data_IF_827721696155
#
_entry.id   IF_827721696155
#
_cell.length_a   1.000
_cell.length_b   1.000
_cell.length_c   1.000
_cell.angle_alpha   90.00
_cell.angle_beta   90.00
_cell.angle_gamma   90.00
#
_symmetry.space_group_name_H-M   'P 1'
#
loop_
_entity.id
_entity.type
_entity.pdbx_description
1 polymer ?
#
# COMPACT_ATOMS: atom_id res chain seq x y z
N UNK A 1 13.06 -2.71 -0.73
CA UNK A 1 13.27 -3.09 0.65
C UNK A 1 12.24 -4.57 0.54
N UNK A 2 11.02 -4.21 -0.18
CA UNK A 2 10.29 -6.13 -0.15
C UNK A 2 10.53 -6.93 -1.58
N UNK A 3 11.90 -6.52 -2.54
CA UNK A 3 12.30 -7.59 -2.72
C UNK A 3 12.05 -7.56 -4.69
N UNK A 4 11.53 -5.86 -4.66
CA UNK A 4 10.83 -5.68 -5.96
C UNK A 4 11.68 -5.07 -6.81
N UNK A 5 12.11 -5.38 -8.53
CA UNK A 5 12.43 -4.37 -8.98
C UNK A 5 11.98 -3.47 -9.40
N UNK A 6 12.66 -2.53 -10.54
CA UNK A 6 11.74 -1.19 -11.21
C UNK A 6 10.63 -1.68 -11.95
N UNK A 7 10.71 -3.16 -12.33
CA UNK A 7 9.97 -3.36 -13.61
C UNK A 7 8.87 -4.19 -13.05
N UNK A 8 9.02 -4.69 -11.84
CA UNK A 8 7.83 -5.55 -11.10
C UNK A 8 6.70 -4.27 -10.48
N UNK A 9 7.40 -3.50 -10.72
CA UNK A 9 6.97 -2.39 -9.48
C UNK A 9 5.79 -1.73 -10.68
N UNK A 10 6.16 -1.42 -11.94
CA UNK A 10 6.02 -0.71 -12.53
C UNK A 10 4.43 -1.44 -13.04
N UNK A 11 5.06 -2.75 -13.39
CA UNK A 11 3.96 -4.02 -14.08
C UNK A 11 2.85 -4.12 -12.91
N UNK A 12 3.28 -4.50 -11.52
CA UNK A 12 2.30 -4.03 -10.80
C UNK A 12 1.01 -3.37 -10.78
N UNK A 13 1.83 -1.96 -10.84
CA UNK A 13 0.93 -0.81 -10.81
C UNK A 13 0.13 -0.40 -12.26
N UNK A 14 0.57 -0.68 -13.08
CA UNK A 14 0.33 0.05 -14.89
C UNK A 14 -0.05 -1.41 -15.61
N UNK A 15 -1.50 -1.20 -16.19
CA UNK A 15 -1.38 -2.35 -17.36
C UNK A 15 0.27 -1.88 -18.41
N UNK A 16 0.33 -2.78 -19.23
CA UNK A 16 0.90 -2.55 -20.59
C UNK A 16 0.36 -3.10 -21.63
N UNK A 17 0.66 -2.01 -22.15
CA UNK A 17 -0.04 -1.78 -24.05
C UNK A 17 1.46 -2.38 -25.05
N UNK A 18 1.59 -3.11 -25.80
CA UNK A 18 2.16 -3.38 -26.60
C UNK A 18 2.04 -2.69 -28.20
N UNK A 19 3.23 -2.14 -28.70
CA UNK A 19 3.23 -1.48 -30.22
C UNK A 19 4.17 -2.16 -31.03
N UNK A 20 3.44 -2.59 -32.01
CA UNK A 20 4.21 -3.49 -32.86
C UNK A 20 4.30 -2.68 -34.20
N UNK A 21 5.54 -2.46 -34.90
CA UNK A 21 6.05 -1.61 -35.90
C UNK A 21 5.09 -2.85 -36.97
N UNK A 22 4.31 -1.87 -38.08
CA UNK A 22 3.95 -2.34 -39.50
C UNK A 22 4.21 -1.26 -39.81
N UNK A 23 5.51 -1.26 -41.36
CA UNK A 23 5.58 -0.46 -42.04
C UNK A 23 5.94 0.72 -41.36
N UNK A 24 5.57 2.62 -41.80
CA UNK A 24 6.66 2.92 -41.34
C UNK A 24 5.40 3.66 -39.89
N UNK A 25 4.38 2.79 -39.56
CA UNK A 25 3.19 2.95 -38.14
C UNK A 25 3.76 2.13 -37.12
N UNK A 26 2.57 2.34 -35.96
CA UNK A 26 3.13 1.31 -35.03
C UNK A 26 1.33 0.86 -34.84
N UNK A 27 1.41 -0.59 -34.57
CA UNK A 27 0.18 -1.06 -34.56
C UNK A 27 -0.57 -1.24 -32.67
N UNK A 28 -1.37 -1.15 -32.09
CA UNK A 28 -2.10 -0.90 -30.75
C UNK A 28 -3.53 -1.59 -30.67
N UNK A 29 -3.25 -2.51 -29.85
CA UNK A 29 -4.49 -2.98 -29.28
C UNK A 29 -5.49 -1.94 -29.21
N UNK A 30 -7.27 -2.49 -29.75
CA UNK A 30 -8.15 -1.55 -29.15
C UNK A 30 -8.61 -1.56 -27.58
N UNK A 31 -7.92 -0.39 -27.18
CA UNK A 31 -9.37 -0.82 -25.83
C UNK A 31 -10.66 0.45 -25.45
N UNK A 32 -11.46 -0.50 -25.24
CA UNK A 32 -12.59 0.68 -25.09
C UNK A 32 -12.75 1.65 -24.09
N UNK A 33 -11.73 1.49 -22.94
CA UNK A 33 -12.01 2.56 -22.27
C UNK A 33 -11.09 3.88 -22.58
N UNK A 34 -10.29 3.78 -23.33
CA UNK A 34 -9.56 4.82 -23.53
C UNK A 34 -10.22 5.52 -24.63
N UNK A 35 -11.15 5.29 -25.36
CA UNK A 35 -11.79 6.04 -26.15
C UNK A 35 -13.14 6.56 -25.79
N UNK A 36 -14.21 6.14 -24.62
CA UNK A 36 -14.74 6.26 -24.27
C UNK A 36 -15.27 7.50 -24.10
N UNK A 37 -16.02 8.52 -24.33
CA UNK A 37 -16.12 10.00 -24.00
C UNK A 37 -14.93 10.86 -24.61
N UNK A 38 -13.94 10.54 -25.31
CA UNK A 38 -12.28 10.99 -25.58
C UNK A 38 -12.73 11.75 -27.71
N UNK A 39 -11.84 12.76 -27.93
CA UNK A 39 -12.38 12.99 -29.11
C UNK A 39 -10.57 12.95 -29.34
N UNK A 40 -10.53 11.64 -30.25
CA UNK A 40 -9.20 11.61 -31.18
C UNK A 40 -8.42 12.92 -31.66
N UNK A 41 -7.19 12.95 -31.98
CA UNK A 41 -6.51 14.38 -32.04
C UNK A 41 -6.20 13.77 -33.93
N UNK A 42 -6.49 12.20 -33.90
CA UNK A 42 -5.80 12.07 -35.19
C UNK A 42 -7.66 11.13 -35.72
N UNK A 43 -7.57 10.41 -37.07
CA UNK A 43 -8.16 9.65 -37.33
C UNK A 43 -8.04 8.30 -37.04
N UNK A 44 -9.13 7.27 -36.63
CA UNK A 44 -8.26 6.27 -35.45
C UNK A 44 -8.69 5.05 -37.08
N UNK A 45 -7.37 4.39 -37.27
CA UNK A 45 -7.40 3.55 -38.57
C UNK A 45 -7.54 2.06 -38.01
N UNK A 46 -8.44 1.42 -38.60
CA UNK A 46 -8.14 -0.08 -38.07
C UNK A 46 -7.44 -0.88 -38.86
N UNK A 47 -6.35 -1.56 -38.21
CA UNK A 47 -4.83 -2.22 -38.77
C UNK A 47 -5.32 -3.50 -39.47
N UNK A 48 -6.16 -4.28 -39.56
CA UNK A 48 -6.83 -5.60 -40.60
C UNK A 48 -7.57 -4.73 -41.33
N UNK A 49 -8.62 -3.89 -41.52
CA UNK A 49 -8.89 -2.96 -42.68
C UNK A 49 -8.42 -2.09 -43.54
N UNK A 50 -7.96 -1.40 -42.55
CA UNK A 50 -7.27 0.15 -43.07
C UNK A 50 -8.40 0.91 -43.22
N UNK A 51 -9.81 0.63 -42.53
CA UNK A 51 -10.74 1.58 -43.04
C UNK A 51 -10.99 3.20 -41.62
N UNK A 52 -11.08 3.75 -42.25
CA UNK A 52 -10.87 4.91 -40.86
C UNK A 52 -12.10 4.79 -40.47
N UNK A 53 -12.24 4.11 -38.70
CA UNK A 53 -12.84 4.01 -37.80
C UNK A 53 -13.72 4.72 -36.98
N UNK A 54 -12.96 6.10 -36.79
CA UNK A 54 -13.41 7.45 -36.08
C UNK A 54 -12.70 8.19 -36.85
N UNK A 55 -13.37 9.56 -37.17
CA UNK A 55 -12.63 10.69 -37.34
C UNK A 55 -12.15 11.71 -36.67
N UNK A 56 -10.96 12.60 -36.69
CA UNK A 56 -10.54 13.00 -35.55
C UNK A 56 -11.37 14.35 -35.46
N UNK A 57 -11.18 14.68 -34.37
CA UNK A 57 -11.99 15.69 -33.20
C UNK A 57 -13.38 15.46 -33.41
N UNK A 58 -13.71 14.43 -33.62
CA UNK A 58 -15.33 13.83 -33.77
C UNK A 58 -15.43 13.02 -31.83
N UNK A 59 -16.34 13.68 -31.25
CA UNK A 59 -16.34 12.75 -29.74
C UNK A 59 -17.14 11.66 -30.10
N UNK A 60 -16.18 10.22 -29.43
CA UNK A 60 -16.58 9.06 -29.66
C UNK A 60 -17.58 8.83 -28.57
N UNK A 61 -18.94 8.57 -28.42
CA UNK A 61 -20.21 8.51 -27.40
C UNK A 61 -19.79 7.30 -26.95
N UNK A 62 -19.71 6.73 -25.50
CA UNK A 62 -19.99 5.37 -24.88
C UNK A 62 -20.01 4.46 -25.99
N UNK A 63 -21.63 4.76 -26.32
CA UNK A 63 -22.43 3.41 -27.11
C UNK A 63 -21.02 3.08 -28.47
N UNK A 64 -20.93 4.41 -28.95
CA UNK A 64 -20.05 4.04 -30.31
C UNK A 64 -18.96 3.28 -30.13
N UNK A 65 -17.84 4.06 -29.02
CA UNK A 65 -16.48 3.20 -28.18
C UNK A 65 -16.92 1.19 -28.50
N UNK A 66 -17.79 1.06 -27.85
CA UNK A 66 -17.79 -0.20 -27.30
C UNK A 66 -18.43 -0.95 -29.00
N UNK A 67 -19.45 -0.38 -29.85
CA UNK A 67 -19.69 -0.68 -31.16
C UNK A 67 -18.03 -0.61 -31.67
N UNK A 68 -17.09 -0.18 -31.70
CA UNK A 68 -15.82 0.01 -32.26
C UNK A 68 -15.11 -1.33 -32.08
N UNK A 69 -15.38 -1.65 -30.63
CA UNK A 69 -14.59 -2.67 -29.70
C UNK A 69 -15.18 -4.44 -30.65
N UNK A 70 -16.04 -4.23 -31.00
CA UNK A 70 -16.94 -5.24 -31.31
C UNK A 70 -16.19 -5.83 -32.73
N UNK A 71 -15.73 -4.57 -33.90
CA UNK A 71 -15.56 -4.91 -34.94
C UNK A 71 -13.62 -4.20 -35.16
N UNK A 72 -13.17 -3.48 -33.96
CA UNK A 72 -12.05 -3.29 -34.60
C UNK A 72 -10.99 -3.76 -33.09
N UNK A 73 -10.05 -5.05 -33.58
CA UNK A 73 -9.03 -5.59 -32.55
C UNK A 73 -8.16 -4.93 -32.10
N UNK A 74 -7.35 -3.45 -33.38
CA UNK A 74 -6.11 -3.00 -33.32
C UNK A 74 -6.40 -1.84 -33.89
N UNK A 75 -5.48 -0.69 -33.73
CA UNK A 75 -5.64 0.30 -34.54
C UNK A 75 -3.93 0.89 -35.35
N UNK A 76 -4.08 0.85 -36.07
CA UNK A 76 -2.82 1.84 -36.69
C UNK A 76 -2.76 3.12 -36.60
N UNK A 77 -1.76 3.61 -35.89
CA UNK A 77 -1.01 4.73 -35.23
C UNK A 77 0.42 5.07 -36.00
N UNK A 78 0.05 6.63 -36.17
CA UNK A 78 1.58 7.29 -36.87
C UNK A 78 2.73 7.34 -36.24
N UNK A 79 3.96 6.74 -36.76
CA UNK A 79 5.33 7.13 -36.19
C UNK A 79 5.37 7.73 -34.80
N UNK A 80 4.77 8.84 -34.30
CA UNK A 80 4.53 9.76 -33.55
C UNK A 80 4.08 9.64 -32.52
N UNK A 81 3.13 8.40 -32.61
CA UNK A 81 2.08 8.07 -31.49
C UNK A 81 2.71 7.12 -30.12
N UNK A 82 3.86 6.77 -30.03
CA UNK A 82 4.95 6.61 -29.15
C UNK A 82 5.77 8.11 -28.50
N UNK A 83 5.26 8.84 -28.62
CA UNK A 83 6.45 9.97 -27.95
C UNK A 83 5.26 10.61 -26.90
N UNK A 84 6.16 10.65 -25.63
CA UNK A 84 5.97 11.10 -24.69
C UNK A 84 5.50 10.10 -23.79
N UNK A 85 5.41 9.14 -24.41
CA UNK A 85 4.92 7.58 -23.81
C UNK A 85 6.04 7.22 -22.42
N UNK A 86 5.83 6.25 -21.82
CA UNK A 86 6.86 5.45 -20.86
C UNK A 86 7.12 4.04 -21.50
N UNK A 87 8.07 3.50 -21.22
CA UNK A 87 8.60 2.33 -21.66
C UNK A 87 8.69 1.20 -20.59
N UNK A 88 8.06 0.28 -20.23
CA UNK A 88 7.14 -0.94 -19.66
C UNK A 88 8.10 -1.61 -19.14
N UNK A 89 9.48 -2.05 -20.01
CA UNK A 89 10.60 -2.81 -19.46
C UNK A 89 11.95 -2.73 -20.31
N UNK A 90 12.50 -2.85 -19.17
CA UNK A 90 14.02 -2.50 -19.93
C UNK A 90 14.18 -3.04 -21.80
N UNK A 91 14.86 -2.35 -22.39
CA UNK A 91 15.34 -2.07 -23.63
C UNK A 91 16.46 -2.71 -23.78
N UNK A 92 16.95 -4.41 -23.57
CA UNK A 92 18.11 -4.67 -23.19
C UNK A 92 18.60 -5.37 -24.53
N UNK A 93 19.50 -5.90 -25.32
CA UNK A 93 20.02 -6.78 -25.66
C UNK A 93 20.74 -7.73 -25.73
N UNK A 94 19.92 -8.84 -25.55
CA UNK A 94 20.14 -10.42 -25.18
C UNK A 94 21.85 -11.10 -25.23
N UNK A 95 22.26 -10.34 -26.79
CA UNK A 95 23.54 -11.04 -26.88
C UNK A 95 24.69 -10.00 -25.94
N UNK A 96 25.06 -9.04 -25.90
CA UNK A 96 25.78 -8.00 -25.31
C UNK A 96 25.35 -7.95 -24.09
N UNK A 97 24.31 -7.64 -23.64
CA UNK A 97 23.68 -7.11 -22.52
C UNK A 97 23.72 -6.29 -21.94
N UNK A 98 23.93 -5.00 -23.33
CA UNK A 98 23.66 -3.53 -23.35
C UNK A 98 22.69 -3.04 -23.04
N UNK A 99 22.07 -2.35 -22.39
CA UNK A 99 20.84 -1.87 -22.07
C UNK A 99 20.82 -0.27 -22.93
N UNK A 100 19.74 -0.07 -23.97
CA UNK A 100 19.28 0.79 -24.65
C UNK A 100 18.78 1.87 -24.00
N UNK A 101 17.73 1.16 -23.04
CA UNK A 101 16.50 2.01 -22.56
C UNK A 101 16.07 1.44 -21.06
N UNK A 102 15.62 2.11 -19.87
CA UNK A 102 15.31 1.68 -18.64
C UNK A 102 13.97 1.55 -18.74
N UNK A 103 13.25 0.42 -17.91
CA UNK A 103 11.83 0.74 -17.78
C UNK A 103 11.56 2.10 -16.82
N UNK A 104 10.33 2.29 -17.71
CA UNK A 104 9.60 3.89 -16.76
C UNK A 104 10.53 5.40 -17.51
N UNK A 105 11.17 5.12 -18.74
CA UNK A 105 12.10 6.00 -19.43
C UNK A 105 11.15 6.89 -20.66
N UNK A 106 11.05 7.80 -20.47
CA UNK A 106 10.49 8.74 -21.47
C UNK A 106 10.73 8.55 -23.08
N UNK A 107 9.90 7.97 -24.14
CA UNK A 107 10.24 7.70 -25.45
C UNK A 107 10.10 9.42 -26.05
N UNK A 108 11.30 9.33 -26.47
CA UNK A 108 11.45 10.27 -27.46
C UNK A 108 11.95 9.80 -28.63
N UNK A 109 11.80 10.70 -29.50
CA UNK A 109 12.38 10.41 -31.08
C UNK A 109 13.65 9.76 -31.09
N UNK A 110 15.53 10.41 -30.55
CA UNK A 110 16.41 9.05 -30.66
C UNK A 110 15.70 8.31 -30.04
N UNK A 111 15.07 8.13 -28.84
CA UNK A 111 14.95 6.28 -28.13
C UNK A 111 14.54 5.79 -28.89
N UNK A 112 13.48 5.73 -29.54
CA UNK A 112 12.33 5.31 -30.93
C UNK A 112 13.69 4.94 -31.79
N UNK A 113 14.11 6.06 -32.58
CA UNK A 113 15.14 5.58 -33.35
C UNK A 113 16.19 4.52 -33.19
N UNK A 114 16.71 4.75 -32.04
CA UNK A 114 17.74 3.48 -31.35
C UNK A 114 17.05 2.30 -31.38
N UNK A 115 15.91 2.20 -30.74
CA UNK A 115 14.98 0.85 -30.39
C UNK A 115 15.02 0.35 -32.27
N UNK A 116 14.55 1.09 -32.81
CA UNK A 116 13.77 0.69 -34.22
C UNK A 116 15.32 0.23 -34.63
N UNK A 117 16.84 0.60 -34.79
CA UNK A 117 17.91 0.58 -35.49
C UNK A 117 18.72 -0.82 -34.65
N UNK A 118 18.67 -1.15 -33.34
CA UNK A 118 18.63 -2.55 -32.58
C UNK A 118 17.43 -3.61 -33.43
N UNK A 119 16.54 -3.08 -33.86
CA UNK A 119 15.71 -3.98 -34.40
C UNK A 119 14.48 -4.53 -33.60
N UNK A 120 14.11 -3.79 -32.84
CA UNK A 120 13.28 -3.86 -31.42
C UNK A 120 11.38 -3.84 -32.77
N UNK A 121 11.11 -4.59 -32.54
CA UNK A 121 9.71 -4.96 -33.70
C UNK A 121 8.60 -4.61 -32.92
N UNK A 122 8.37 -4.72 -31.15
CA UNK A 122 7.77 -4.59 -30.51
C UNK A 122 7.95 -3.66 -28.91
N UNK A 123 7.18 -2.88 -28.90
CA UNK A 123 8.06 -2.17 -27.96
C UNK A 123 6.37 -2.02 -26.72
N UNK A 124 6.45 -2.35 -25.61
CA UNK A 124 5.57 -2.65 -24.87
C UNK A 124 5.62 -1.02 -23.47
N UNK A 125 4.30 -0.30 -23.67
CA UNK A 125 4.51 0.84 -23.00
C UNK A 125 3.36 0.78 -22.60
N UNK A 126 3.98 1.81 -20.43
CA UNK A 126 2.78 1.60 -19.72
C UNK A 126 1.57 2.52 -19.81
N UNK A 127 0.33 1.79 -19.73
CA UNK A 127 -0.64 2.68 -20.07
C UNK A 127 -1.16 3.96 -18.82
N UNK A 128 -0.79 4.86 -19.02
CA UNK A 128 -1.06 5.97 -18.36
C UNK A 128 -1.30 6.93 -19.54
N UNK A 129 -1.97 7.64 -19.33
CA UNK A 129 -2.71 8.75 -20.20
C UNK A 129 -2.66 9.77 -19.61
N UNK A 130 -2.66 10.13 -18.22
CA UNK A 130 -3.10 11.09 -17.39
C UNK A 130 -4.07 11.95 -17.00
N UNK A 131 -4.97 11.35 -17.54
CA UNK A 131 -6.76 12.01 -17.32
C UNK A 131 -7.32 10.42 -16.82
N UNK A 132 -7.01 9.44 -17.28
CA UNK A 132 -7.87 8.09 -16.06
C UNK A 132 -7.10 7.49 -15.12
N UNK A 133 -5.51 7.39 -15.97
CA UNK A 133 -4.36 7.00 -14.92
C UNK A 133 -3.32 7.67 -15.28
N UNK A 134 -2.60 8.11 -13.47
CA UNK A 134 -1.64 9.22 -13.34
C UNK A 134 -0.29 8.50 -13.38
N UNK A 135 1.09 8.84 -13.67
CA UNK A 135 2.14 8.58 -13.60
C UNK A 135 3.03 8.57 -12.38
N UNK A 136 2.10 8.79 -11.38
CA UNK A 136 2.47 8.58 -9.88
C UNK A 136 3.43 7.65 -9.14
N UNK A 137 3.16 6.32 -9.58
CA UNK A 137 4.26 5.36 -9.32
C UNK A 137 5.38 5.53 -9.95
N UNK A 138 5.49 5.33 -11.35
CA UNK A 138 6.81 6.01 -12.51
C UNK A 138 7.42 7.04 -12.13
N UNK A 139 6.98 8.31 -11.86
CA UNK A 139 7.31 9.25 -11.06
C UNK A 139 8.02 9.05 -9.74
N UNK A 140 7.60 8.59 -8.89
CA UNK A 140 8.17 7.86 -7.52
C UNK A 140 9.62 7.73 -7.74
N UNK A 141 9.35 6.46 -8.48
CA UNK A 141 10.49 5.75 -9.26
C UNK A 141 11.83 6.29 -9.42
N UNK A 142 11.74 7.03 -10.73
CA UNK A 142 12.23 8.16 -11.15
C UNK A 142 13.47 9.19 -10.00
N UNK A 143 12.59 9.21 -8.83
CA UNK A 143 13.18 10.23 -7.64
C UNK A 143 13.83 9.57 -7.00
N UNK A 144 13.71 7.93 -6.71
CA UNK A 144 13.82 7.12 -6.38
C UNK A 144 15.76 7.25 -6.40
N UNK A 145 16.77 7.07 -5.61
CA UNK A 145 18.11 7.18 -5.62
C UNK A 145 18.17 5.62 -5.50
N UNK A 146 17.58 4.56 -4.47
CA UNK A 146 18.33 3.09 -4.54
C UNK A 146 17.83 2.46 -5.81
N UNK A 147 19.21 1.84 -6.05
CA UNK A 147 19.51 0.97 -7.16
C UNK A 147 19.15 -0.76 -6.40
N UNK A 148 19.19 -0.78 -5.30
CA UNK A 148 19.26 -2.47 -4.91
C UNK A 148 18.51 -2.36 -3.99
N UNK A 149 17.58 -3.66 -3.39
CA UNK A 149 17.58 -3.93 -1.98
C UNK A 149 17.92 -3.49 -0.79
N UNK A 150 19.29 -3.56 -0.93
CA UNK A 150 20.39 -3.28 0.28
C UNK A 150 19.85 -1.93 0.57
N UNK A 151 20.35 -0.91 -0.59
CA UNK A 151 20.02 0.17 -0.61
C UNK A 151 19.01 0.77 0.25
N UNK A 152 17.49 0.82 -0.41
CA UNK A 152 16.06 0.91 0.05
C UNK A 152 16.46 -0.01 1.71
N UNK A 153 17.10 -0.86 2.25
CA UNK A 153 16.71 -1.23 3.60
C UNK A 153 17.91 -0.19 4.26
N UNK A 154 18.88 0.27 3.90
CA UNK A 154 19.62 0.95 4.79
C UNK A 154 18.73 2.07 4.69
N UNK A 155 18.46 2.87 3.67
CA UNK A 155 17.72 4.17 3.37
C UNK A 155 16.53 4.34 5.00
N UNK A 156 15.73 2.99 4.50
CA UNK A 156 14.69 2.98 6.17
C UNK A 156 15.56 2.52 7.33
N UNK A 157 16.63 2.66 7.38
CA UNK A 157 17.26 2.08 8.58
C UNK A 157 17.79 3.72 9.33
N UNK A 158 18.40 4.17 8.42
CA UNK A 158 18.89 5.75 8.60
C UNK A 158 17.68 6.86 9.10
N UNK A 159 16.41 6.47 8.12
CA UNK A 159 15.32 7.16 8.97
C UNK A 159 15.07 6.83 10.28
N UNK A 160 15.05 5.62 10.56
CA UNK A 160 14.31 5.26 11.87
C UNK A 160 15.73 5.50 13.06
N UNK A 161 16.78 5.42 12.64
CA UNK A 161 18.07 5.72 13.73
C UNK A 161 18.83 6.33 12.60
N UNK A 162 18.59 7.64 13.16
CA UNK A 162 19.69 8.76 12.02
C UNK A 162 21.00 9.11 13.07
N UNK A 163 22.19 8.56 12.26
CA UNK A 163 23.44 8.82 13.11
C UNK A 163 24.05 6.89 13.29
N UNK A 164 23.20 5.83 13.44
CA UNK A 164 23.63 4.92 13.07
C UNK A 164 24.69 4.10 11.86
N UNK A 165 25.57 3.92 11.59
CA UNK A 165 25.81 3.23 10.45
C UNK A 165 25.27 1.66 9.98
N UNK A 166 24.04 1.77 9.24
CA UNK A 166 23.57 0.66 9.06
C UNK A 166 24.67 -0.58 8.50
N UNK A 167 24.35 -1.67 8.84
CA UNK A 167 25.02 -3.13 8.58
C UNK A 167 23.71 -4.01 7.96
N UNK A 168 23.99 -4.66 6.58
CA UNK A 168 22.87 -5.78 5.85
C UNK A 168 21.77 -6.59 6.76
N UNK A 169 22.75 -7.21 7.66
CA UNK A 169 21.85 -7.94 8.57
C UNK A 169 20.98 -7.06 9.74
N UNK A 170 21.72 -5.94 10.29
CA UNK A 170 21.15 -5.41 11.35
C UNK A 170 19.74 -4.32 10.43
N UNK A 171 19.84 -3.90 9.42
CA UNK A 171 18.75 -3.25 8.70
C UNK A 171 17.59 -4.28 8.10
N UNK A 172 18.07 -5.47 7.67
CA UNK A 172 17.52 -6.49 7.30
C UNK A 172 16.42 -7.04 8.43
N UNK A 173 17.10 -7.43 9.75
CA UNK A 173 16.22 -7.77 11.06
C UNK A 173 15.28 -6.65 11.55
N UNK A 174 16.00 -4.84 11.39
CA UNK A 174 14.99 -3.84 11.83
C UNK A 174 13.71 -3.91 10.97
N UNK A 175 14.02 -4.18 9.45
CA UNK A 175 12.57 -4.13 8.32
C UNK A 175 12.08 -4.91 8.82
N UNK A 176 12.18 -6.27 9.29
CA UNK A 176 11.31 -7.76 9.30
C UNK A 176 10.73 -7.30 10.57
N UNK A 177 11.59 -7.05 11.53
CA UNK A 177 10.65 -6.97 12.62
C UNK A 177 9.62 -5.45 13.17
N UNK A 178 9.76 -4.75 12.23
CA UNK A 178 8.71 -3.66 12.20
C UNK A 178 6.92 -4.06 11.74
N UNK A 179 7.13 -4.89 10.74
CA UNK A 179 5.53 -5.47 9.82
C UNK A 179 5.72 -6.50 9.69
N UNK A 180 6.75 -7.65 10.01
CA UNK A 180 6.58 -9.08 9.88
C UNK A 180 6.95 -10.10 10.78
N UNK A 181 7.03 -9.72 12.18
CA UNK A 181 7.43 -10.13 13.29
C UNK A 181 6.36 -10.21 13.98
N UNK A 182 5.45 -11.46 14.64
CA UNK A 182 4.52 -11.61 15.23
C UNK A 182 4.62 -10.75 16.65
N UNK A 183 5.48 -10.93 17.23
CA UNK A 183 5.86 -10.69 18.94
C UNK A 183 5.88 -8.99 18.54
N UNK A 184 6.02 -8.98 17.59
CA UNK A 184 6.23 -6.72 17.42
C UNK A 184 4.79 -6.22 16.60
N UNK A 185 4.37 -6.95 15.67
CA UNK A 185 3.33 -6.53 15.02
C UNK A 185 2.02 -7.44 14.88
N UNK A 186 1.03 -6.64 15.53
CA UNK A 186 0.02 -7.92 15.78
C UNK A 186 -1.46 -6.70 15.31
N UNK A 187 -2.21 -7.00 14.16
CA UNK A 187 -3.64 -6.30 13.25
C UNK A 187 -4.68 -6.36 14.42
N UNK A 188 -4.80 -7.18 15.11
CA UNK A 188 -5.63 -7.95 16.07
C UNK A 188 -6.75 -8.81 14.93
N UNK A 189 -7.15 -10.03 15.46
CA UNK A 189 -7.96 -9.89 14.89
C UNK A 189 -9.01 -9.22 13.94
N UNK A 190 -9.79 -8.01 14.37
CA UNK A 190 -10.49 -6.92 14.33
C UNK A 190 -10.26 -5.97 12.86
N UNK A 191 -8.49 -6.16 13.53
CA UNK A 191 -7.58 -4.79 12.31
C UNK A 191 -7.57 -6.36 10.88
N UNK A 192 -7.35 -7.08 10.82
CA UNK A 192 -7.36 -8.20 9.92
C UNK A 192 -8.35 -8.21 9.07
N UNK A 193 -9.65 -8.70 9.64
CA UNK A 193 -10.85 -8.99 9.22
C UNK A 193 -11.37 -7.25 8.32
N UNK A 194 -11.06 -5.80 9.01
CA UNK A 194 -11.14 -4.84 8.63
C UNK A 194 -10.35 -4.73 7.23
N UNK A 195 -9.10 -4.96 7.45
CA UNK A 195 -8.68 -5.11 6.51
C UNK A 195 -8.23 -5.96 4.95
N UNK A 196 -9.17 -6.74 5.15
CA UNK A 196 -9.40 -7.45 4.35
C UNK A 196 -10.62 -7.40 3.32
N UNK A 197 -11.53 -6.94 4.29
CA UNK A 197 -12.76 -5.98 4.14
C UNK A 197 -12.46 -5.18 2.89
N UNK A 198 -11.30 -4.12 3.17
CA UNK A 198 -10.74 -2.88 2.81
C UNK A 198 -10.27 -3.22 1.43
N UNK A 199 -9.43 -4.25 1.25
CA UNK A 199 -8.60 -4.45 0.33
C UNK A 199 -9.41 -5.91 -0.63
N UNK A 200 -10.34 -6.03 -0.11
CA UNK A 200 -10.95 -7.06 -1.05
C UNK A 200 -10.41 -8.48 -0.79
N UNK A 201 -9.94 -8.72 0.12
CA UNK A 201 -9.34 -9.90 0.46
C UNK A 201 -9.68 -11.16 1.59
N UNK A 202 -11.08 -11.59 0.71
CA UNK A 202 -11.45 -13.02 1.89
C UNK A 202 -11.08 -14.02 1.34
N UNK A 203 -10.10 -14.86 0.98
CA UNK A 203 -9.19 -15.40 0.65
C UNK A 203 -8.22 -15.36 2.12
N UNK A 204 -7.82 -14.42 2.49
CA UNK A 204 -6.67 -14.37 3.94
C UNK A 204 -7.43 -14.79 5.15
N UNK A 205 -6.93 -15.33 5.39
CA UNK A 205 -7.33 -16.18 6.99
C UNK A 205 -6.89 -14.91 8.12
N UNK A 206 -8.25 -14.43 9.12
CA UNK A 206 -8.34 -14.10 10.13
C UNK A 206 -7.05 -14.05 10.90
N UNK A 207 -6.45 -15.27 11.03
CA UNK A 207 -5.28 -15.59 11.79
C UNK A 207 -3.76 -15.04 11.55
N UNK A 208 -4.21 -14.98 10.18
CA UNK A 208 -2.98 -14.06 9.45
C UNK A 208 -2.47 -12.58 10.01
N UNK A 209 -1.63 -12.19 11.19
CA UNK A 209 -2.13 -10.63 11.72
C UNK A 209 -0.62 -9.88 11.90
N UNK A 210 -0.11 -10.76 10.59
CA UNK A 210 1.34 -9.48 10.43
C UNK A 210 0.89 -9.11 9.22
N UNK A 211 1.28 -7.94 8.51
CA UNK A 211 1.18 -7.58 7.12
C UNK A 211 2.56 -8.15 6.08
N UNK A 212 1.16 -8.52 5.08
CA UNK A 212 2.09 -9.39 3.82
C UNK A 212 2.56 -8.18 2.94
N UNK A 213 3.41 -8.92 1.83
CA UNK A 213 4.11 -8.31 0.84
C UNK A 213 2.93 -7.25 -0.08
N UNK A 214 1.70 -8.76 -0.44
CA UNK A 214 0.30 -8.26 -1.29
C UNK A 214 -0.23 -7.29 -0.52
N UNK A 215 -0.65 -7.35 0.83
CA UNK A 215 -1.26 -6.22 1.70
C UNK A 215 -0.75 -4.84 1.50
N UNK A 216 0.61 -4.82 1.56
CA UNK A 216 1.16 -3.52 1.45
C UNK A 216 0.75 -2.98 -0.25
N UNK A 217 0.82 -3.83 -1.05
CA UNK A 217 0.90 -3.95 -2.34
C UNK A 217 -0.77 -3.14 -2.96
N UNK A 218 -1.72 -3.57 -2.25
CA UNK A 218 -2.78 -3.12 -2.71
C UNK A 218 -3.47 -1.88 -1.81
N UNK A 219 -2.99 -1.97 -0.89
CA UNK A 219 -3.23 -0.70 -0.15
C UNK A 219 -2.39 0.43 -0.91
N UNK A 220 -1.45 0.08 -1.54
CA UNK A 220 -0.56 1.25 -2.65
C UNK A 220 -1.70 1.68 -4.01
N UNK A 221 -2.21 0.10 -4.20
CA UNK A 221 -3.14 0.66 -5.81
C UNK A 221 -4.56 0.89 -5.12
N UNK A 222 -5.43 0.54 -3.96
CA UNK A 222 -6.30 1.32 -3.64
C UNK A 222 -6.11 3.17 -3.52
N UNK A 223 -5.13 3.61 -2.97
CA UNK A 223 -4.21 5.19 -3.05
C UNK A 223 -4.18 5.63 -4.41
N UNK A 224 -3.60 4.87 -5.13
CA UNK A 224 -3.27 5.41 -6.51
C UNK A 224 -4.52 5.13 -6.78
N UNK A 225 -5.66 4.22 -6.59
CA UNK A 225 -7.28 4.43 -7.52
C UNK A 225 -8.24 5.59 -7.08
N UNK A 226 -7.58 5.87 -5.88
CA UNK A 226 -8.51 7.09 -5.20
C UNK A 226 -8.18 7.95 -5.88
N UNK A 227 -6.87 8.26 -6.20
CA UNK A 227 -6.21 10.04 -6.54
C UNK A 227 -6.45 9.80 -8.51
N UNK A 228 -6.65 8.57 -8.67
CA UNK A 228 -7.28 8.87 -10.25
C UNK A 228 -8.96 8.81 -10.10
N UNK A 229 -9.72 8.85 -8.75
CA UNK A 229 -10.73 9.29 -8.60
C UNK A 229 -11.60 8.20 -9.04
N UNK A 230 -11.09 6.53 -8.36
CA UNK A 230 -11.89 5.42 -8.15
C UNK A 230 -11.77 4.98 -7.31
N UNK A 231 -13.40 4.76 -6.62
CA UNK A 231 -13.29 4.17 -5.01
C UNK A 231 -13.93 5.97 -4.58
N UNK A 232 -14.11 5.58 -2.69
CA UNK A 232 -14.59 6.28 -1.89
C UNK A 232 -13.78 6.65 -1.04
N UNK A 233 -13.46 8.27 -0.39
CA UNK A 233 -12.67 8.32 0.70
C UNK A 233 -13.45 7.58 1.89
N UNK A 234 -12.72 6.63 2.75
CA UNK A 234 -13.56 6.52 4.07
C UNK A 234 -13.89 7.80 4.74
N UNK A 235 -14.75 7.51 6.02
CA UNK A 235 -15.10 8.44 6.68
C UNK A 235 -14.93 7.86 8.04
N UNK A 236 -14.02 8.51 8.61
CA UNK A 236 -13.22 8.47 9.93
C UNK A 236 -14.42 8.42 11.26
N UNK A 237 -15.22 8.87 11.00
CA UNK A 237 -16.48 8.88 12.43
C UNK A 237 -17.30 8.56 11.97
N UNK A 238 -17.28 7.28 11.07
CA UNK A 238 -18.49 6.78 11.21
C UNK A 238 -18.24 5.46 11.88
N UNK A 239 -19.03 4.78 13.23
CA UNK A 239 -19.19 3.84 13.56
C UNK A 239 -18.35 2.42 13.42
N UNK A 240 -18.93 2.19 12.12
CA UNK A 240 -18.18 1.26 11.46
C UNK A 240 -16.55 0.98 11.33
N UNK A 241 -15.98 2.16 11.62
CA UNK A 241 -14.32 2.76 11.50
C UNK A 241 -13.92 3.30 13.30
N UNK A 242 -14.86 2.93 14.21
CA UNK A 242 -14.65 3.30 15.44
C UNK A 242 -14.82 2.48 16.57
N UNK A 243 -13.91 1.85 17.20
CA UNK A 243 -14.17 0.44 17.72
C UNK A 243 -13.96 0.81 19.36
N UNK A 244 -14.95 0.01 19.97
CA UNK A 244 -14.80 0.13 21.40
C UNK A 244 -14.25 -0.66 22.24
N UNK A 245 -13.18 -0.39 22.67
CA UNK A 245 -12.71 -1.21 23.95
C UNK A 245 -13.29 -1.41 25.06
N UNK A 246 -13.32 -2.78 25.84
CA UNK A 246 -13.60 -2.99 26.59
C UNK A 246 -12.46 -2.70 27.99
N UNK A 247 -12.28 -2.45 29.07
CA UNK A 247 -11.69 -2.80 30.40
C UNK A 247 -10.52 -4.10 30.23
N UNK A 248 -11.32 -5.67 29.54
CA UNK A 248 -10.81 -6.63 29.59
C UNK A 248 -9.77 -6.38 28.23
N UNK A 249 -9.88 -5.89 27.77
CA UNK A 249 -9.26 -5.85 26.28
C UNK A 249 -7.74 -4.61 26.59
N UNK A 250 -8.08 -3.34 27.30
CA UNK A 250 -7.04 -2.87 27.72
C UNK A 250 -6.12 -3.14 28.68
N UNK A 251 -6.65 -3.90 29.49
CA UNK A 251 -6.12 -5.08 30.75
C UNK A 251 -5.05 -5.45 29.86
N UNK A 252 -5.48 -6.78 29.36
CA UNK A 252 -5.13 -7.42 28.15
C UNK A 252 -3.72 -6.93 27.86
N UNK A 253 -3.90 -5.90 27.22
CA UNK A 253 -2.39 -5.46 26.48
C UNK A 253 -1.45 -5.00 27.36
N UNK A 254 -2.04 -4.28 28.34
CA UNK A 254 -1.05 -4.05 29.91
C UNK A 254 -0.58 -4.86 30.07
N UNK A 255 -1.20 -6.19 30.67
CA UNK A 255 -0.88 -7.38 31.02
C UNK A 255 -0.17 -7.88 29.71
N UNK A 256 -0.39 -8.12 28.88
CA UNK A 256 1.23 -8.87 27.59
C UNK A 256 1.99 -7.53 27.96
N UNK A 257 2.33 -6.24 28.01
CA UNK A 257 3.89 -5.36 28.04
C UNK A 257 4.24 -5.94 29.44
N UNK A 258 3.74 -6.55 30.71
CA UNK A 258 4.09 -6.76 31.34
C UNK A 258 4.52 -8.13 31.46
N UNK A 259 4.44 -9.57 30.44
CA UNK A 259 4.46 -10.37 30.30
C UNK A 259 5.95 -10.22 29.31
N UNK A 260 5.74 -9.67 28.34
CA UNK A 260 7.21 -9.41 27.01
C UNK A 260 8.39 -8.80 28.38
N UNK A 261 8.34 -7.69 29.64
CA UNK A 261 9.16 -7.83 30.36
C UNK A 261 9.58 -8.80 31.13
N UNK A 262 8.82 -9.27 31.61
CA UNK A 262 9.34 -11.04 32.91
C UNK A 262 9.70 -11.91 31.81
N UNK A 263 9.56 -12.09 30.07
CA UNK A 263 10.03 -13.04 29.26
C UNK A 263 11.42 -12.84 28.75
N UNK A 264 11.53 -11.61 29.05
CA UNK A 264 13.29 -10.90 28.92
C UNK A 264 13.79 -10.89 29.68
N UNK A 265 13.39 -11.09 31.15
CA UNK A 265 14.51 -11.31 32.01
C UNK A 265 14.98 -12.55 32.36
N UNK A 266 13.44 -13.42 32.10
CA UNK A 266 13.86 -14.59 32.22
C UNK A 266 14.68 -15.55 30.78
N UNK A 267 14.73 -14.75 30.07
CA UNK A 267 15.39 -15.52 28.51
C UNK A 267 17.26 -15.00 28.89
N UNK A 268 17.34 -13.90 30.03
CA UNK A 268 18.98 -13.40 30.06
C UNK A 268 19.26 -13.99 31.59
N UNK A 269 18.43 -14.45 32.35
CA UNK A 269 18.50 -15.02 33.79
C UNK A 269 19.11 -16.72 33.09
N UNK A 270 18.58 -17.23 31.98
CA UNK A 270 18.39 -18.91 31.62
C UNK A 270 20.08 -18.91 31.04
N UNK A 271 20.43 -17.77 30.35
CA UNK A 271 21.67 -17.33 29.56
C UNK A 271 22.69 -17.58 30.80
N UNK A 272 22.62 -16.99 31.53
CA UNK A 272 23.25 -16.53 32.82
C UNK A 272 24.09 -17.65 33.68
N UNK A 273 22.84 -18.76 33.85
CA UNK A 273 22.85 -19.57 34.78
C UNK A 273 23.00 -21.60 34.38
N UNK A 274 23.49 -22.20 35.41
CA UNK A 274 23.45 -23.22 34.93
C UNK A 274 22.23 -24.24 35.24
N UNK A 275 21.65 -24.34 33.97
CA UNK A 275 20.28 -24.89 33.75
C UNK A 275 19.78 -26.15 34.63
N UNK A 276 21.07 -27.29 35.04
CA UNK A 276 20.89 -28.47 36.48
C UNK A 276 20.76 -27.92 37.66
N UNK A 277 20.62 -26.45 37.83
CA UNK A 277 21.01 -25.95 39.37
C UNK A 277 19.76 -24.82 39.97
N UNK A 278 19.22 -24.77 38.47
CA UNK A 278 17.96 -23.78 38.75
C UNK A 278 16.43 -24.39 38.80
N UNK A 279 15.73 -24.12 39.52
CA UNK A 279 14.31 -24.65 39.46
C UNK A 279 13.46 -23.09 38.59
N UNK A 280 12.47 -23.81 38.13
CA UNK A 280 11.53 -23.14 37.13
C UNK A 280 11.22 -21.43 38.01
N UNK A 281 10.57 -21.58 39.67
CA UNK A 281 10.50 -20.72 40.15
C UNK A 281 11.28 -19.45 40.72
N UNK A 282 12.37 -19.62 40.30
CA UNK A 282 13.49 -18.59 40.79
C UNK A 282 14.06 -17.73 39.17
N UNK A 283 13.56 -18.46 37.82
CA UNK A 283 13.52 -17.76 37.23
C UNK A 283 12.12 -16.33 37.02
N UNK A 284 11.30 -16.99 37.48
CA UNK A 284 9.60 -15.97 37.44
C UNK A 284 9.99 -15.00 38.65
N UNK A 285 9.94 -13.66 37.94
CA UNK A 285 9.90 -12.56 38.83
C UNK A 285 8.33 -12.22 38.61
N UNK A 286 7.25 -12.03 39.31
CA UNK A 286 5.86 -11.45 39.30
C UNK A 286 6.01 -9.57 39.46
N UNK A 287 7.02 -9.19 39.50
CA UNK A 287 7.28 -7.64 40.06
C UNK A 287 6.53 -7.16 38.91
N UNK A 288 7.24 -7.27 37.68
CA UNK A 288 7.04 -6.36 36.47
C UNK A 288 5.90 -6.65 35.86
N UNK A 289 5.05 -7.87 35.77
CA UNK A 289 3.35 -7.80 35.80
C UNK A 289 2.71 -7.58 36.83
N UNK A 290 2.72 -7.45 37.88
CA UNK A 290 2.18 -6.83 39.06
C UNK A 290 2.21 -5.40 38.51
N UNK A 291 3.30 -4.62 38.35
CA UNK A 291 3.30 -2.76 38.11
C UNK A 291 2.30 -2.40 37.21
N UNK A 292 3.01 -2.84 36.09
CA UNK A 292 1.65 -3.13 34.93
C UNK A 292 -0.06 -3.19 35.22
N UNK A 293 0.05 -3.96 35.98
CA UNK A 293 -1.33 -3.72 36.63
C UNK A 293 -1.51 -3.07 37.07
N UNK A 294 -0.91 -2.43 38.46
CA UNK A 294 -1.47 -1.04 39.31
C UNK A 294 -1.46 0.02 38.50
N UNK A 295 -0.23 -0.21 37.81
CA UNK A 295 -0.30 1.12 36.71
C UNK A 295 -1.52 1.54 36.02
N UNK A 296 -1.65 0.28 35.72
CA UNK A 296 -3.06 0.59 34.61
C UNK A 296 -4.51 0.95 35.61
N UNK A 297 -4.64 0.39 36.84
CA UNK A 297 -5.46 0.93 37.55
C UNK A 297 -5.38 2.35 38.39
N UNK A 298 -4.23 2.91 38.35
CA UNK A 298 -3.87 3.63 39.23
C UNK A 298 -3.51 4.88 38.70
N UNK A 299 -3.15 5.25 37.40
CA UNK A 299 -2.66 6.39 36.74
C UNK A 299 -3.36 6.47 35.63
N UNK A 300 -4.01 5.35 34.82
CA UNK A 300 -4.59 5.33 33.38
C UNK A 300 -6.05 6.46 33.77
N UNK A 301 -6.44 7.19 32.38
CA UNK A 301 -7.06 8.44 32.86
C UNK A 301 -8.66 7.98 32.74
N UNK A 302 -8.57 6.45 32.02
CA UNK A 302 -9.56 6.11 32.13
C UNK A 302 -10.56 4.97 33.27
N UNK A 303 -9.25 4.99 34.23
CA UNK A 303 -9.81 4.72 35.53
C UNK A 303 -10.38 5.86 36.79
N UNK A 304 -11.43 5.97 36.71
CA UNK A 304 -11.60 7.26 37.63
C UNK A 304 -12.52 6.72 38.19
N UNK A 305 -13.04 7.49 40.22
CA UNK A 305 -13.46 7.70 40.59
C UNK A 305 -14.86 7.59 40.36
N UNK A 306 -15.53 6.57 40.49
CA UNK A 306 -17.27 6.42 40.35
C UNK A 306 -17.77 7.33 41.31
N UNK A 307 -18.42 8.04 40.30
CA UNK A 307 -20.23 8.69 40.86
C UNK A 307 -21.19 7.78 41.28
N UNK A 308 -21.19 8.71 42.47
CA UNK A 308 -22.18 7.55 43.32
C UNK A 308 -23.07 8.41 43.79
N UNK A 309 -23.52 9.50 43.19
CA UNK A 309 -24.27 10.69 43.69
C UNK A 309 -26.17 9.85 43.79
N UNK A 310 -26.54 9.01 42.97
CA UNK A 310 -27.55 8.11 42.83
C UNK A 310 -27.54 7.40 42.19
N UNK A 311 -28.25 6.16 41.74
CA UNK A 311 -28.10 5.07 41.24
C UNK A 311 -27.61 5.10 39.63
N UNK A 312 -28.69 6.40 39.30
CA UNK A 312 -28.86 6.31 37.75
C UNK A 312 -27.39 7.14 37.03
N UNK A 313 -26.79 8.06 38.33
CA UNK A 313 -25.11 8.58 37.90
C UNK A 313 -24.50 7.03 37.87
N UNK A 314 -24.49 6.36 38.85
CA UNK A 314 -23.62 5.27 38.41
C UNK A 314 -23.55 3.81 37.48
N UNK A 315 -24.91 3.85 36.72
CA UNK A 315 -25.28 3.03 35.48
C UNK A 315 -24.66 3.72 34.59
N UNK A 316 -24.85 5.16 34.72
CA UNK A 316 -24.63 5.87 33.55
C UNK A 316 -23.25 6.27 33.50
N UNK A 317 -22.31 6.35 34.38
CA UNK A 317 -21.12 6.21 34.41
C UNK A 317 -20.27 4.82 33.93
N UNK A 318 -20.84 3.84 34.35
CA UNK A 318 -20.28 2.83 34.09
C UNK A 318 -20.63 2.34 32.34
N UNK A 319 -21.92 2.95 31.73
CA UNK A 319 -22.31 2.51 30.30
C UNK A 319 -21.47 3.62 29.40
N UNK A 320 -20.23 4.80 29.58
CA UNK A 320 -20.16 6.01 29.39
C UNK A 320 -19.09 5.48 28.58
N UNK A 321 -19.32 5.86 27.18
CA UNK A 321 -17.75 5.63 25.99
C UNK A 321 -17.10 7.06 26.41
N UNK A 322 -15.56 6.98 26.02
CA UNK A 322 -14.63 8.06 25.93
C UNK A 322 -13.67 7.83 24.52
N UNK A 323 -13.81 8.97 23.83
CA UNK A 323 -12.76 8.41 22.91
C UNK A 323 -11.29 9.43 23.33
N UNK A 324 -11.40 9.94 24.43
CA UNK A 324 -9.91 9.60 24.84
C UNK A 324 -9.50 8.83 25.87
N UNK A 325 -8.32 9.45 25.98
CA UNK A 325 -7.13 7.97 26.48
C UNK A 325 -6.05 7.41 25.68
N UNK A 326 -5.23 6.43 26.13
CA UNK A 326 -4.06 5.90 25.49
C UNK A 326 -4.89 4.58 24.30
N UNK A 327 -4.17 5.34 23.05
CA UNK A 327 -4.73 5.26 21.65
C UNK A 327 -5.54 5.97 21.51
N UNK A 328 -6.37 6.57 21.85
CA UNK A 328 -7.66 7.87 21.25
C UNK A 328 -7.18 8.85 21.17
N UNK A 329 -8.45 9.97 21.17
CA UNK A 329 -7.52 11.60 20.60
C UNK A 329 -7.68 12.12 22.43
N UNK A 330 -6.51 12.98 22.16
CA UNK A 330 -6.29 14.46 22.76
C UNK A 330 -7.47 15.20 23.04
N UNK A 331 -7.84 15.85 23.95
CA UNK A 331 -8.39 17.31 23.81
C UNK A 331 -8.34 18.36 23.02
N UNK A 332 -6.68 18.46 22.53
CA UNK A 332 -6.15 19.47 21.95
C UNK A 332 -6.43 19.15 20.65
N UNK A 333 -6.03 18.27 20.26
CA UNK A 333 -6.77 17.55 18.78
C UNK A 333 -7.78 16.93 17.85
N UNK A 334 -9.15 17.04 19.32
CA UNK A 334 -10.32 16.74 19.12
C UNK A 334 -10.80 17.85 18.49
N UNK A 335 -11.02 18.02 16.84
CA UNK A 335 -11.26 19.00 16.43
C UNK A 335 -12.91 19.18 16.53
N UNK A 336 -13.48 19.72 16.07
CA UNK A 336 -15.05 20.05 15.49
C UNK A 336 -16.00 18.36 15.25
N UNK A 337 -15.27 18.06 13.76
CA UNK A 337 -16.24 16.78 13.26
C UNK A 337 -16.09 15.93 13.96
N UNK A 338 -14.91 15.11 14.78
CA UNK A 338 -15.21 14.66 15.38
C UNK A 338 -16.49 14.26 17.15
N UNK A 339 -16.25 15.30 17.30
CA UNK A 339 -17.35 15.90 18.52
C UNK A 339 -19.04 16.05 17.80
N UNK A 340 -19.27 16.13 16.33
CA UNK A 340 -20.45 16.26 15.77
C UNK A 340 -20.94 14.88 15.90
N UNK A 341 -22.32 14.90 15.92
CA UNK A 341 -23.39 13.41 15.71
C UNK A 341 -23.61 13.50 14.07
N UNK A 342 -22.54 11.83 14.15
CA UNK A 342 -22.74 11.15 13.10
C UNK A 342 -24.10 10.70 12.92
N UNK A 343 -24.63 10.67 11.61
CA UNK A 343 -25.69 9.66 11.56
C UNK A 343 -25.61 8.34 11.70
N UNK A 344 -24.53 7.70 11.66
CA UNK A 344 -24.55 6.18 11.72
C UNK A 344 -24.60 5.89 13.61
N UNK A 345 -24.50 6.87 14.35
CA UNK A 345 -25.24 7.15 16.15
C UNK A 345 -26.44 6.09 15.99
N UNK A 346 -27.00 6.60 15.33
CA UNK A 346 -28.68 6.00 15.21
C UNK A 346 -28.41 4.39 14.75
#
# INVERSE_FOLDING_TARGET
ALGMDGEEILRTFYETVPYEKRGEGWVTPYKFERWRGVKPEFDLIDADTGEVVAQAGQKISARAAKKLGETTTSLSLAADALLGRYLANDAVNMETGEIYAEAGDELDAPTIELLEGHGFTTIDVLDIDHVTVGAYMRNTLRVDKNTGREDALFDVYRVMRPGEPPTPEAAEAMYNSLFFDSERYDLSAVGRVKMNMRLETPEVSDEIRVLRKDDVLKVLQILVGLKDGRGEIDDIDNLGNRRVRSVGELLENQYRVGLLRMERAIKERMSSVDIDTVMPHDLINAKPAAASVREFFGSSQLSQFMDQTNPLSEITHKRRLSALGPGGLTRERAGFEVRDVHPSHY
#
